data_IF_343213167838
#
_entry.id   IF_343213167838
#
_cell.length_a   1.000
_cell.length_b   1.000
_cell.length_c   1.000
_cell.angle_alpha   90.00
_cell.angle_beta   90.00
_cell.angle_gamma   90.00
#
_symmetry.space_group_name_H-M   'P 1'
#
loop_
_entity.id
_entity.type
_entity.pdbx_description
1 polymer ?
#
# COMPACT_ATOMS: atom_id res chain seq x y z
N UNK A 1 26.50 -4.83 -22.52
CA UNK A 1 25.66 -3.61 -22.66
C UNK A 1 25.69 -3.27 -21.58
N UNK A 2 26.57 -1.84 -21.34
CA UNK A 2 26.76 -1.01 -20.23
C UNK A 2 25.31 -0.22 -19.59
N UNK A 3 24.58 -0.63 -19.24
CA UNK A 3 23.43 0.56 -19.01
C UNK A 3 24.32 1.50 -18.16
N UNK A 4 24.12 3.05 -18.93
CA UNK A 4 23.90 4.26 -18.68
C UNK A 4 23.43 5.14 -18.16
N UNK A 5 23.53 4.35 -16.49
CA UNK A 5 22.55 4.98 -15.40
C UNK A 5 23.21 6.22 -15.22
N UNK A 6 22.73 7.41 -15.30
CA UNK A 6 23.22 8.87 -14.36
C UNK A 6 23.85 8.28 -13.08
N UNK A 7 24.93 9.28 -13.08
CA UNK A 7 25.99 9.32 -11.70
C UNK A 7 24.94 9.52 -10.22
N UNK A 8 23.86 11.01 -10.70
CA UNK A 8 23.18 11.13 -9.57
C UNK A 8 21.92 10.42 -9.29
N UNK A 9 21.76 9.70 -10.01
CA UNK A 9 20.58 8.47 -9.91
C UNK A 9 21.12 6.75 -8.64
N UNK A 10 22.54 6.93 -9.33
CA UNK A 10 23.46 5.98 -8.45
C UNK A 10 24.08 6.81 -7.13
N UNK A 11 24.41 8.23 -7.21
CA UNK A 11 24.55 8.63 -5.51
C UNK A 11 23.41 8.56 -4.87
N UNK A 12 22.30 8.61 -5.62
CA UNK A 12 20.83 8.72 -4.44
C UNK A 12 20.23 7.63 -4.16
N UNK A 13 20.71 6.36 -4.81
CA UNK A 13 20.50 4.98 -4.75
C UNK A 13 21.47 4.76 -3.57
N UNK A 14 22.90 5.00 -3.60
CA UNK A 14 23.79 4.48 -2.50
C UNK A 14 23.54 5.38 -1.17
N UNK A 15 23.10 6.05 -1.49
CA UNK A 15 22.98 6.83 -0.01
C UNK A 15 21.71 6.28 0.44
N UNK A 16 20.36 6.09 -0.19
CA UNK A 16 19.30 5.81 0.23
C UNK A 16 19.23 4.14 0.98
N UNK A 17 20.45 3.59 0.17
CA UNK A 17 21.02 1.97 0.74
C UNK A 17 21.71 2.46 2.07
N UNK A 18 22.70 3.08 1.50
CA UNK A 18 23.35 3.18 3.55
C UNK A 18 22.68 3.19 4.65
N UNK A 19 21.24 4.33 3.74
CA UNK A 19 20.61 4.96 4.84
C UNK A 19 19.42 4.35 6.00
N UNK A 20 19.28 3.08 4.96
CA UNK A 20 18.37 2.38 5.13
C UNK A 20 18.90 1.08 6.18
N UNK A 21 20.36 0.99 6.20
CA UNK A 21 20.86 0.10 7.38
C UNK A 21 20.73 -1.55 6.86
N UNK A 22 20.15 -2.10 5.43
CA UNK A 22 19.77 -3.48 4.98
C UNK A 22 20.27 -4.37 4.82
N UNK A 23 19.85 -5.21 5.76
CA UNK A 23 20.95 -6.48 5.50
C UNK A 23 20.49 -7.84 4.86
N UNK A 24 18.94 -7.94 4.25
CA UNK A 24 17.93 -8.88 4.02
C UNK A 24 18.08 -8.37 2.08
N UNK A 25 17.84 -9.53 1.08
CA UNK A 25 17.85 -9.53 -0.17
C UNK A 25 16.60 -8.82 -0.29
N UNK A 26 15.21 -9.31 0.10
CA UNK A 26 13.90 -8.91 -0.01
C UNK A 26 13.63 -7.19 0.76
N UNK A 27 14.77 -7.01 1.39
CA UNK A 27 14.47 -5.34 1.04
C UNK A 27 15.44 -4.46 0.56
N UNK A 28 16.18 -4.92 0.12
CA UNK A 28 17.27 -4.49 -1.23
C UNK A 28 16.27 -4.07 -2.42
N UNK A 29 15.59 -5.19 -2.91
CA UNK A 29 14.62 -5.35 -3.94
C UNK A 29 13.41 -3.75 -3.59
N UNK A 30 13.56 -3.40 -3.08
CA UNK A 30 12.47 -2.24 -2.24
C UNK A 30 12.79 -0.99 -3.11
N UNK A 31 14.56 -0.98 -2.81
CA UNK A 31 14.74 0.51 -3.21
C UNK A 31 14.96 0.87 -4.70
N UNK A 32 15.10 -0.32 -4.99
CA UNK A 32 15.99 -0.31 -6.64
C UNK A 32 14.98 0.80 -7.33
N UNK A 33 13.96 1.39 -7.10
CA UNK A 33 13.11 2.03 -8.30
C UNK A 33 12.74 3.47 -7.69
N UNK A 34 13.63 3.43 -6.81
CA UNK A 34 13.14 4.79 -5.72
C UNK A 34 11.58 4.97 -5.44
N UNK A 35 10.92 3.94 -5.78
CA UNK A 35 9.18 4.33 -4.92
C UNK A 35 9.60 3.12 -3.70
N UNK A 36 9.20 4.10 -2.50
CA UNK A 36 9.04 3.03 -1.18
C UNK A 36 8.13 2.16 -1.35
N UNK A 37 8.11 0.99 -0.30
CA UNK A 37 7.44 0.33 -0.50
C UNK A 37 5.94 0.99 0.09
N UNK A 38 4.73 0.59 -0.76
CA UNK A 38 3.55 1.19 -0.94
C UNK A 38 3.27 0.91 0.87
N UNK A 39 2.51 1.92 1.52
CA UNK A 39 2.18 1.42 2.75
C UNK A 39 0.61 0.68 3.16
N UNK A 40 1.18 -0.43 2.71
CA UNK A 40 -0.07 -1.18 3.23
C UNK A 40 -0.48 -1.15 4.56
N UNK A 41 -1.62 -0.88 4.52
CA UNK A 41 -2.69 -0.79 5.60
C UNK A 41 -3.41 -2.26 5.79
N UNK A 42 -3.27 -2.91 5.68
CA UNK A 42 -4.04 -4.39 5.70
C UNK A 42 -2.49 -5.35 5.45
N UNK A 43 -3.20 -6.66 6.16
CA UNK A 43 -2.35 -7.89 5.93
C UNK A 43 -2.89 -8.60 4.57
N UNK A 44 -2.16 -9.35 4.52
CA UNK A 44 -2.99 -10.53 3.80
C UNK A 44 -4.08 -11.06 3.89
N UNK A 45 -4.22 -11.61 4.99
CA UNK A 45 -5.08 -12.22 5.58
C UNK A 45 -6.76 -10.88 6.11
N UNK A 46 -5.99 -9.64 5.97
CA UNK A 46 -7.39 -8.83 6.15
C UNK A 46 -7.78 -8.81 4.66
N UNK A 47 -6.61 -8.42 4.02
CA UNK A 47 -7.11 -8.16 3.00
C UNK A 47 -7.98 -9.16 2.08
N UNK A 48 -7.60 -10.90 2.39
CA UNK A 48 -8.75 -12.18 1.66
C UNK A 48 -10.08 -11.79 2.75
N UNK A 49 -9.98 -11.72 3.88
CA UNK A 49 -11.17 -11.46 4.60
C UNK A 49 -12.09 -10.24 3.83
N UNK A 50 -11.67 -9.48 3.90
CA UNK A 50 -12.82 -7.59 3.34
C UNK A 50 -12.82 -8.26 1.75
N UNK A 51 -12.02 -8.89 0.91
CA UNK A 51 -12.31 -9.23 -0.43
C UNK A 51 -13.45 -9.84 -0.54
N UNK A 52 -13.40 -11.34 0.09
CA UNK A 52 -14.51 -12.30 0.36
C UNK A 52 -15.95 -11.74 0.72
N UNK A 53 -15.77 -10.70 1.93
CA UNK A 53 -17.15 -10.10 2.53
C UNK A 53 -17.44 -8.71 1.08
N UNK A 54 -16.61 -8.36 0.46
CA UNK A 54 -17.25 -7.53 -0.94
C UNK A 54 -17.73 -8.25 -1.42
N UNK A 55 -17.11 -8.97 -2.21
CA UNK A 55 -17.97 -10.15 -3.27
C UNK A 55 -19.24 -10.73 -2.59
N UNK A 56 -19.30 -11.20 -1.19
CA UNK A 56 -20.57 -11.64 -1.26
C UNK A 56 -21.71 -10.95 -0.89
N UNK A 57 -21.44 -9.29 -0.67
CA UNK A 57 -22.19 -8.22 -0.62
C UNK A 57 -22.59 -7.42 -2.29
N UNK A 58 -21.10 -7.35 -2.97
CA UNK A 58 -21.79 -7.33 -4.13
C UNK A 58 -22.72 -8.54 -5.00
N UNK A 59 -22.99 -9.68 -4.86
CA UNK A 59 -23.88 -10.30 -4.78
C UNK A 59 -25.83 -10.30 -4.53
N UNK A 60 -25.56 -9.49 -3.36
CA UNK A 60 -26.65 -9.05 -2.56
C UNK A 60 -27.28 -8.13 -3.03
N UNK A 61 -26.48 -7.27 -3.14
CA UNK A 61 -26.69 -5.97 -2.98
C UNK A 61 -26.63 -5.17 -4.58
N UNK A 62 -26.84 -6.04 -5.26
CA UNK A 62 -26.30 -5.64 -7.06
C UNK A 62 -25.54 -4.88 -7.62
N UNK A 63 -24.52 -5.00 -6.70
CA UNK A 63 -22.67 -4.36 -6.49
C UNK A 63 -22.85 -3.22 -5.61
N UNK A 64 -21.15 -2.91 -5.47
CA UNK A 64 -20.87 -2.16 -4.51
C UNK A 64 -20.41 -0.49 -5.17
N UNK A 65 -20.38 0.36 -5.00
CA UNK A 65 -19.78 1.36 -5.39
C UNK A 65 -18.74 1.45 -4.72
N UNK A 66 -17.65 2.15 -6.01
CA UNK A 66 -15.93 2.34 -5.55
C UNK A 66 -16.18 3.47 -3.92
N UNK A 67 -17.25 4.24 -3.69
CA UNK A 67 -16.93 5.04 -2.83
C UNK A 67 -17.53 4.36 -1.51
N UNK A 68 -18.46 3.37 -1.68
CA UNK A 68 -18.45 2.57 -0.33
C UNK A 68 -17.62 1.34 -0.08
N UNK A 69 -17.14 0.88 -0.96
CA UNK A 69 -16.11 -0.01 -0.77
C UNK A 69 -14.55 0.70 -0.13
N UNK A 70 -14.69 2.35 -0.24
CA UNK A 70 -13.85 2.91 0.47
C UNK A 70 -13.92 3.10 1.53
N UNK A 71 -15.59 3.87 1.91
CA UNK A 71 -15.82 3.92 3.26
C UNK A 71 -15.99 2.49 4.40
N UNK A 72 -16.08 1.32 3.76
CA UNK A 72 -16.34 -0.40 4.10
C UNK A 72 -14.72 -0.45 4.47
N UNK A 73 -13.95 -0.10 3.48
CA UNK A 73 -12.31 -0.60 3.93
C UNK A 73 -11.91 0.30 5.42
N UNK A 74 -12.20 2.07 5.41
CA UNK A 74 -12.23 2.64 6.27
C UNK A 74 -12.61 2.23 7.81
N UNK A 75 -14.03 1.62 7.82
CA UNK A 75 -14.67 1.10 8.87
C UNK A 75 -14.21 0.07 9.50
N UNK A 76 -13.56 -0.85 8.36
CA UNK A 76 -12.79 -2.29 8.51
C UNK A 76 -11.06 -2.20 9.39
N UNK A 77 -10.75 -1.52 8.54
CA UNK A 77 -9.74 -0.83 9.41
C UNK A 77 -9.58 0.01 10.66
N UNK A 78 -10.04 0.63 10.82
CA UNK A 78 -10.57 1.11 12.39
C UNK A 78 -11.06 -0.13 13.31
N UNK A 79 -11.70 -0.71 12.89
CA UNK A 79 -11.80 -1.65 13.58
C UNK A 79 -11.26 -2.91 13.98
N UNK A 80 -10.52 -3.10 13.11
CA UNK A 80 -9.21 -4.11 13.11
C UNK A 80 -7.60 -3.15 13.53
N UNK A 81 -8.29 -2.06 14.19
CA UNK A 81 -7.08 -1.16 15.02
C UNK A 81 -6.12 -0.50 13.71
N UNK A 82 -5.81 -0.80 12.62
CA UNK A 82 -4.85 -0.61 11.89
C UNK A 82 -4.51 0.51 12.04
N UNK A 83 -2.89 0.85 12.03
CA UNK A 83 -2.21 2.13 11.11
C UNK A 83 -2.68 2.72 10.03
N UNK A 84 -3.51 3.94 10.04
CA UNK A 84 -4.14 4.64 9.01
C UNK A 84 -3.40 6.21 8.55
N UNK A 85 -3.02 5.89 7.35
CA UNK A 85 -2.78 7.81 7.24
C UNK A 85 -3.75 8.62 6.88
N UNK A 86 -3.00 9.76 7.27
CA UNK A 86 -3.81 10.87 7.79
C UNK A 86 -5.17 11.29 6.61
N UNK A 87 -4.78 10.70 5.45
CA UNK A 87 -5.47 11.09 4.17
C UNK A 87 -7.04 9.99 4.64
N UNK A 88 -7.07 9.01 5.04
CA UNK A 88 -8.11 8.60 4.91
C UNK A 88 -9.00 9.23 6.63
N UNK A 89 -7.93 9.61 7.57
CA UNK A 89 -9.18 10.08 8.38
C UNK A 89 -9.94 11.02 8.55
N UNK A 90 -9.22 11.96 7.92
CA UNK A 90 -10.08 13.33 7.09
C UNK A 90 -10.96 13.05 6.32
N UNK A 91 -11.16 12.40 5.50
CA UNK A 91 -11.98 12.17 4.33
C UNK A 91 -13.22 10.60 4.89
N UNK A 92 -12.89 10.14 6.07
CA UNK A 92 -13.13 8.82 7.12
C UNK A 92 -13.30 7.97 5.33
N UNK A 93 -12.12 7.87 4.57
CA UNK A 93 -12.38 6.90 3.58
C UNK A 93 -11.20 6.66 2.98
N UNK A 94 -11.15 5.15 2.26
CA UNK A 94 -10.13 5.12 1.23
C UNK A 94 -9.72 6.15 0.30
N UNK A 95 -8.14 6.08 0.26
CA UNK A 95 -7.42 6.81 -0.95
C UNK A 95 -8.12 6.46 -2.23
N UNK A 96 -8.41 6.78 -3.06
CA UNK A 96 -8.18 6.61 -4.60
C UNK A 96 -7.24 6.28 -4.89
N UNK A 97 -6.66 4.81 -5.57
CA UNK A 97 -4.99 4.60 -5.93
C UNK A 97 -4.78 5.36 -7.02
N UNK A 98 -3.68 6.19 -7.63
CA UNK A 98 -3.34 6.96 -8.73
C UNK A 98 -2.43 6.24 -9.27
#
# INVERSE_FOLDING_TARGET
MFTSIPTRSLLRYVKNFLAAGIQDEAEATTIIGGYQKPRKVFSSDQESNLSSYVKRAGDIYQGITTTDMRRLAYQYATQEKCILPLSWSVKKECSAGK
#
